data_IF_146595316031
#
_entry.id   IF_146595316031
#
_cell.length_a   1.000
_cell.length_b   1.000
_cell.length_c   1.000
_cell.angle_alpha   90.00
_cell.angle_beta   90.00
_cell.angle_gamma   90.00
#
_symmetry.space_group_name_H-M   'P 1'
#
loop_
_entity.id
_entity.type
_entity.pdbx_description
1 polymer ?
#
# COMPACT_ATOMS: atom_id res chain seq x y z
N UNK A 1 23.87 70.69 -59.26
CA UNK A 1 24.88 70.13 -58.43
C UNK A 1 24.57 70.20 -56.81
N UNK A 2 25.30 69.32 -56.23
CA UNK A 2 24.76 68.85 -54.75
C UNK A 2 23.32 68.25 -54.71
N UNK A 3 23.95 67.10 -53.84
CA UNK A 3 25.14 66.30 -53.16
C UNK A 3 24.17 65.21 -52.47
N UNK A 4 24.51 63.80 -52.35
CA UNK A 4 24.34 62.56 -51.57
C UNK A 4 24.52 62.89 -50.44
N UNK A 5 24.15 62.57 -49.17
CA UNK A 5 24.48 62.45 -48.12
C UNK A 5 23.02 61.24 -47.59
N UNK A 6 23.17 59.88 -47.21
CA UNK A 6 23.01 59.15 -46.36
C UNK A 6 23.74 58.79 -45.28
N UNK A 7 23.36 58.65 -43.84
CA UNK A 7 23.55 58.21 -43.20
C UNK A 7 23.52 59.10 -41.66
N UNK A 8 22.45 58.87 -40.38
CA UNK A 8 22.69 57.69 -39.38
C UNK A 8 21.57 58.01 -38.47
N UNK A 9 21.16 56.43 -38.34
CA UNK A 9 21.18 55.74 -36.99
C UNK A 9 19.96 56.67 -36.03
N UNK A 10 18.74 56.50 -35.77
CA UNK A 10 17.87 56.47 -34.70
C UNK A 10 17.10 55.09 -34.63
N UNK A 11 17.86 54.29 -33.30
CA UNK A 11 17.22 52.89 -32.42
C UNK A 11 15.95 53.10 -31.79
N UNK A 12 15.22 52.16 -31.21
CA UNK A 12 14.47 52.08 -30.58
C UNK A 12 12.92 52.60 -30.90
N UNK A 13 11.44 52.49 -30.67
CA UNK A 13 11.15 51.89 -29.86
C UNK A 13 9.68 50.32 -30.59
N UNK A 14 9.83 49.37 -30.72
CA UNK A 14 8.35 49.28 -30.98
C UNK A 14 8.05 48.41 -29.90
N UNK A 15 6.62 49.31 -29.44
CA UNK A 15 6.31 49.03 -28.21
C UNK A 15 5.02 48.03 -28.84
N UNK A 16 5.38 46.83 -28.01
CA UNK A 16 4.47 45.33 -28.22
C UNK A 16 3.34 45.90 -27.59
N UNK A 17 1.94 45.95 -28.16
CA UNK A 17 0.90 45.63 -27.52
C UNK A 17 0.51 44.70 -27.51
N UNK A 18 1.01 43.95 -26.37
CA UNK A 18 0.45 42.40 -25.75
C UNK A 18 0.03 42.66 -24.69
N UNK A 19 -0.94 43.26 -24.02
CA UNK A 19 -1.20 43.36 -22.80
C UNK A 19 -2.51 43.13 -22.66
N UNK A 20 -2.85 41.68 -22.63
CA UNK A 20 -4.65 41.13 -22.26
C UNK A 20 -4.36 39.65 -22.94
N UNK A 21 -3.63 39.20 -22.20
CA UNK A 21 -3.48 37.00 -22.11
C UNK A 21 -3.28 37.21 -20.47
N UNK A 22 -4.06 37.70 -19.63
CA UNK A 22 -2.96 36.72 -18.58
C UNK A 22 -3.47 35.58 -18.06
N UNK A 23 -2.04 34.48 -17.99
CA UNK A 23 -2.60 33.26 -17.87
C UNK A 23 -3.10 33.36 -16.46
N UNK A 24 -4.62 32.29 -16.65
CA UNK A 24 -5.38 32.26 -15.25
C UNK A 24 -4.42 31.75 -14.05
N UNK A 25 -4.37 31.81 -13.08
CA UNK A 25 -2.79 31.41 -11.98
C UNK A 25 -3.52 30.00 -12.18
N UNK A 26 -2.86 29.14 -12.62
CA UNK A 26 -3.17 27.70 -12.78
C UNK A 26 -2.87 27.34 -10.76
N UNK A 27 -3.70 26.38 -10.56
CA UNK A 27 -4.43 26.56 -8.98
C UNK A 27 -2.54 26.30 -8.23
N UNK A 28 -2.28 26.43 -7.66
CA UNK A 28 -1.06 26.25 -6.47
C UNK A 28 -1.76 25.20 -6.32
N UNK A 29 -1.12 23.87 -6.77
CA UNK A 29 -1.58 22.57 -6.57
C UNK A 29 -0.76 22.69 -4.80
N UNK A 30 -1.71 22.29 -3.63
CA UNK A 30 -1.10 22.84 -2.36
C UNK A 30 -0.13 21.06 -2.13
N UNK A 31 0.93 21.84 -1.72
CA UNK A 31 2.25 20.70 -1.58
C UNK A 31 1.37 19.38 -0.42
N UNK A 32 0.15 19.29 0.06
CA UNK A 32 -0.50 18.56 1.13
C UNK A 32 -1.27 18.21 -0.33
N UNK A 33 -1.88 18.21 -0.69
CA UNK A 33 -2.74 17.54 -1.98
C UNK A 33 -1.83 16.67 -3.09
N UNK A 34 -0.57 17.20 -3.29
CA UNK A 34 0.25 16.00 -4.17
C UNK A 34 0.52 15.07 -3.31
N UNK A 35 0.99 15.40 -1.91
CA UNK A 35 1.43 14.69 -0.98
C UNK A 35 0.31 13.42 -0.61
N UNK A 36 -1.15 13.96 -0.10
CA UNK A 36 -1.61 12.59 -0.41
C UNK A 36 -2.08 11.49 -1.56
N UNK A 37 -2.28 12.55 -2.14
CA UNK A 37 -2.51 11.68 -3.97
C UNK A 37 -0.89 10.87 -4.05
N UNK A 38 -0.09 11.17 -3.85
CA UNK A 38 1.13 10.19 -3.71
C UNK A 38 1.33 9.06 -2.57
N UNK A 39 0.76 9.33 -1.28
CA UNK A 39 0.75 8.02 -0.21
C UNK A 39 -0.90 7.45 -1.12
N UNK A 40 -1.33 8.04 -1.47
CA UNK A 40 -2.83 6.94 -2.04
C UNK A 40 -2.09 6.17 -3.28
N UNK A 41 -1.74 6.64 -3.84
CA UNK A 41 -0.86 5.70 -5.35
C UNK A 41 -0.09 4.41 -4.81
N UNK A 42 1.02 4.82 -3.82
CA UNK A 42 1.73 3.97 -3.06
C UNK A 42 0.85 2.66 -1.97
N UNK A 43 0.04 3.01 -1.42
CA UNK A 43 -1.15 1.81 -1.16
C UNK A 43 -1.17 1.00 -1.73
N UNK A 44 -2.24 2.08 -3.18
CA UNK A 44 -3.13 1.21 -4.03
C UNK A 44 -1.88 -0.11 -4.89
N UNK A 45 -0.72 0.83 -5.35
CA UNK A 45 0.62 -0.07 -5.47
C UNK A 45 1.03 -1.63 -4.88
N UNK A 46 0.97 -1.20 -3.48
CA UNK A 46 1.38 -2.30 -2.36
C UNK A 46 0.53 -3.36 -2.38
N UNK A 47 -0.87 -2.82 -2.36
CA UNK A 47 -2.02 -3.87 -2.41
C UNK A 47 -2.07 -4.27 -3.62
N UNK A 48 -1.86 -3.69 -5.04
CA UNK A 48 -1.94 -4.65 -5.93
C UNK A 48 -0.07 -5.67 -6.39
N UNK A 49 0.71 -5.23 -5.93
CA UNK A 49 1.92 -6.09 -5.36
C UNK A 49 1.40 -7.29 -4.72
N UNK A 50 1.05 -6.71 -3.65
CA UNK A 50 0.65 -8.48 -2.49
C UNK A 50 -0.54 -9.14 -3.33
N UNK A 51 -1.45 -9.08 -3.97
CA UNK A 51 -2.60 -9.22 -4.14
C UNK A 51 -1.92 -10.56 -5.62
N UNK A 52 -1.26 -10.00 -6.53
CA UNK A 52 -0.52 -10.67 -7.44
C UNK A 52 0.65 -11.31 -6.75
N UNK A 53 1.51 -11.19 -5.72
CA UNK A 53 2.23 -11.98 -4.31
C UNK A 53 1.46 -13.17 -4.31
N UNK A 54 0.37 -12.97 -3.91
CA UNK A 54 -0.87 -14.04 -2.97
C UNK A 54 -1.57 -14.95 -4.18
N UNK A 55 -1.52 -14.69 -4.97
CA UNK A 55 -2.38 -15.52 -6.75
C UNK A 55 -1.21 -16.36 -6.92
N UNK A 56 -0.09 -15.77 -7.48
CA UNK A 56 0.90 -16.50 -7.55
C UNK A 56 1.09 -17.68 -6.58
N UNK A 57 1.77 -17.43 -5.36
CA UNK A 57 2.36 -17.93 -4.58
C UNK A 57 1.64 -19.19 -3.74
N UNK A 58 0.13 -18.74 -3.94
CA UNK A 58 -1.07 -19.67 -3.62
C UNK A 58 -1.88 -20.34 -4.49
N UNK A 59 -2.10 -20.02 -5.82
CA UNK A 59 -2.62 -20.52 -6.88
C UNK A 59 -4.00 -20.48 -6.60
N UNK A 60 -4.29 -19.42 -6.18
CA UNK A 60 -5.68 -18.83 -5.92
C UNK A 60 -6.33 -17.73 -6.77
N UNK A 61 -7.75 -17.74 -7.34
CA UNK A 61 -8.11 -16.56 -8.26
C UNK A 61 -8.02 -15.30 -7.84
N UNK A 62 -7.94 -14.68 -8.89
CA UNK A 62 -7.18 -12.65 -8.61
C UNK A 62 -8.34 -12.60 -7.73
N UNK A 63 -9.59 -12.98 -7.47
CA UNK A 63 -10.98 -12.20 -6.45
C UNK A 63 -10.54 -12.71 -4.95
N UNK A 64 -9.77 -13.68 -5.03
CA UNK A 64 -9.65 -14.57 -3.52
C UNK A 64 -8.37 -13.67 -3.01
N UNK A 65 -7.25 -13.66 -4.27
CA UNK A 65 -6.18 -12.65 -3.59
C UNK A 65 -5.94 -11.51 -3.22
N UNK A 66 -7.21 -10.50 -3.77
CA UNK A 66 -8.15 -9.25 -3.59
C UNK A 66 -8.19 -9.39 -1.78
N UNK A 67 -9.20 -10.06 -1.75
CA UNK A 67 -9.87 -10.52 -0.42
C UNK A 67 -9.02 -10.73 0.65
N UNK A 68 -7.56 -11.48 0.53
CA UNK A 68 -6.88 -11.68 1.36
C UNK A 68 -5.49 -10.40 1.36
N UNK A 69 -5.67 -10.19 0.28
CA UNK A 69 -4.66 -8.51 0.24
C UNK A 69 -5.13 -7.31 1.07
N UNK A 70 -6.44 -7.63 1.43
CA UNK A 70 -7.04 -6.38 2.06
C UNK A 70 -6.89 -6.70 3.77
N UNK A 71 -6.34 -7.71 4.14
CA UNK A 71 -6.60 -8.68 5.61
C UNK A 71 -5.16 -7.70 6.10
N UNK A 72 -5.41 -7.38 7.31
CA UNK A 72 -4.42 -6.25 7.80
C UNK A 72 -3.86 -6.94 8.90
N UNK A 73 -4.92 -7.98 9.59
CA UNK A 73 -4.75 -8.02 10.91
C UNK A 73 -4.35 -10.04 10.95
N UNK A 74 -3.50 -10.81 11.71
CA UNK A 74 -3.48 -11.82 11.98
C UNK A 74 -4.61 -13.03 12.05
N UNK A 75 -5.19 -13.98 11.66
CA UNK A 75 -6.30 -14.49 11.71
C UNK A 75 -6.14 -15.33 13.26
N UNK A 76 -4.78 -15.52 13.87
CA UNK A 76 -4.33 -16.17 15.45
C UNK A 76 -4.46 -15.17 16.06
N UNK A 77 -3.31 -14.60 16.59
CA UNK A 77 -3.71 -13.20 17.14
C UNK A 77 -4.57 -12.08 17.47
N UNK A 78 -4.99 -12.20 16.16
CA UNK A 78 -5.64 -10.57 15.94
C UNK A 78 -5.22 -9.06 15.94
N UNK A 79 -3.83 -9.64 15.96
CA UNK A 79 -2.25 -8.29 16.11
C UNK A 79 -2.26 -7.66 14.70
N UNK A 80 -2.37 -6.30 14.60
CA UNK A 80 -2.01 -5.60 13.34
C UNK A 80 -0.65 -5.48 12.93
N UNK A 81 0.03 -6.30 12.20
CA UNK A 81 1.61 -6.28 12.08
C UNK A 81 1.58 -5.03 11.00
N UNK A 82 2.70 -4.84 11.27
CA UNK A 82 3.95 -3.67 10.01
C UNK A 82 4.18 -4.69 8.98
N UNK A 83 4.68 -5.93 9.25
CA UNK A 83 5.15 -6.56 8.42
C UNK A 83 4.17 -7.40 7.68
N UNK A 84 4.06 -7.71 6.57
CA UNK A 84 3.31 -8.63 5.82
C UNK A 84 2.74 -10.01 6.06
N UNK A 85 1.57 -10.27 6.52
CA UNK A 85 0.95 -11.62 6.81
C UNK A 85 1.19 -12.62 5.40
N UNK A 86 1.65 -13.78 5.98
CA UNK A 86 2.03 -15.24 5.49
C UNK A 86 0.48 -15.91 5.08
N UNK A 87 0.48 -16.80 4.33
CA UNK A 87 -0.88 -17.84 3.95
C UNK A 87 -0.41 -19.22 4.77
N UNK A 88 -1.19 -18.83 5.21
CA UNK A 88 -1.35 -20.61 5.64
C UNK A 88 -2.39 -21.91 4.85
N UNK A 89 -1.47 -22.75 4.89
CA UNK A 89 -2.02 -23.37 3.87
C UNK A 89 -1.12 -24.25 2.86
N UNK A 90 -1.56 -24.68 1.90
CA UNK A 90 -0.99 -25.26 0.59
C UNK A 90 -1.79 -24.55 -0.73
N UNK A 91 -1.27 -25.07 -2.19
CA UNK A 91 -1.19 -24.39 -2.66
C UNK A 91 -2.88 -24.80 -3.49
N UNK A 92 -4.00 -23.85 -3.62
CA UNK A 92 -5.00 -23.81 -3.91
C UNK A 92 -6.12 -24.05 -2.45
N UNK A 93 -5.54 -24.12 -1.71
CA UNK A 93 -6.20 -24.42 -0.21
C UNK A 93 -5.55 -23.73 0.82
N UNK A 94 -5.95 -22.21 0.93
CA UNK A 94 -5.33 -20.98 1.41
C UNK A 94 -6.28 -21.29 2.61
N UNK A 95 -5.92 -21.24 4.14
CA UNK A 95 -7.11 -21.28 5.63
C UNK A 95 -7.04 -20.10 5.75
N UNK A 96 -6.07 -19.16 5.49
CA UNK A 96 -6.28 -17.72 6.10
C UNK A 96 -4.65 -17.33 6.04
N UNK A 97 -4.18 -15.93 6.80
CA UNK A 97 -3.30 -14.89 6.76
C UNK A 97 -2.54 -14.90 8.07
N UNK A 98 -1.65 -15.22 8.63
CA UNK A 98 -0.88 -15.63 9.82
C UNK A 98 0.28 -14.64 9.76
N UNK A 99 0.04 -13.73 10.90
CA UNK A 99 2.22 -13.41 11.09
C UNK A 99 2.95 -14.51 10.92
N UNK A 100 4.22 -14.51 11.09
CA UNK A 100 5.39 -14.69 11.21
C UNK A 100 5.51 -15.94 12.14
N UNK A 101 5.64 -15.39 13.16
CA UNK A 101 5.28 -15.66 14.58
C UNK A 101 4.53 -16.85 14.94
N UNK A 102 3.18 -16.86 14.57
CA UNK A 102 2.07 -17.90 15.07
C UNK A 102 1.64 -19.03 13.59
N UNK A 103 2.66 -18.22 12.57
CA UNK A 103 2.34 -19.30 11.40
C UNK A 103 4.09 -20.34 11.87
N UNK A 104 4.87 -19.43 12.29
CA UNK A 104 6.22 -21.21 12.77
C UNK A 104 5.45 -22.08 13.76
N UNK A 105 4.49 -21.18 14.85
CA UNK A 105 4.02 -22.27 15.92
C UNK A 105 2.99 -23.08 15.35
N UNK A 106 2.15 -22.94 14.56
CA UNK A 106 1.10 -23.56 13.63
C UNK A 106 2.12 -24.63 12.79
N UNK A 107 3.18 -24.16 11.92
CA UNK A 107 3.68 -25.46 11.55
C UNK A 107 4.42 -26.39 12.45
N UNK A 108 5.18 -25.99 13.61
CA UNK A 108 5.67 -26.68 14.74
C UNK A 108 4.59 -27.69 15.18
N UNK A 109 3.74 -27.35 15.41
CA UNK A 109 2.14 -27.74 16.02
C UNK A 109 1.96 -28.74 14.93
N UNK A 110 1.76 -28.99 13.66
CA UNK A 110 1.43 -29.38 12.67
C UNK A 110 1.69 -31.16 12.84
N UNK A 111 0.48 -31.66 13.23
CA UNK A 111 0.28 -33.07 13.63
C UNK A 111 -0.39 -33.27 15.15
N UNK A 112 -0.11 -32.32 15.57
CA UNK A 112 -0.67 -32.62 17.15
C UNK A 112 -1.85 -31.58 17.13
N UNK A 113 -2.79 -31.80 16.73
CA UNK A 113 -4.10 -31.06 17.05
C UNK A 113 -4.41 -31.96 18.64
N UNK A 114 -4.62 -32.73 18.71
CA UNK A 114 -5.01 -33.60 19.70
C UNK A 114 -3.96 -32.76 21.38
N UNK A 115 -3.10 -32.84 21.26
CA UNK A 115 -2.27 -31.78 22.18
C UNK A 115 -2.72 -30.93 22.23
N UNK A 116 -2.83 -29.97 21.36
CA UNK A 116 -3.02 -28.44 21.36
C UNK A 116 -4.10 -28.02 22.20
N UNK A 117 -5.44 -29.67 22.03
CA UNK A 117 -6.48 -28.99 22.88
C UNK A 117 -6.68 -29.61 23.91
N UNK A 118 -6.16 -30.72 24.20
CA UNK A 118 -5.42 -31.00 26.00
C UNK A 118 -4.56 -29.81 26.21
N UNK A 119 -4.12 -29.13 25.82
CA UNK A 119 -3.54 -28.18 26.41
C UNK A 119 -4.47 -26.80 26.85
N UNK A 120 -5.50 -26.60 25.71
CA UNK A 120 -5.96 -25.74 25.78
C UNK A 120 -6.98 -25.86 27.06
N UNK A 121 -7.59 -27.51 27.03
CA UNK A 121 -8.75 -27.60 28.21
C UNK A 121 -7.66 -27.71 29.49
N UNK A 122 -6.35 -27.86 29.98
CA UNK A 122 -5.49 -27.69 31.02
C UNK A 122 -5.91 -26.27 31.67
N UNK A 123 -5.43 -25.51 30.60
CA UNK A 123 -5.16 -24.16 31.03
C UNK A 123 -6.78 -23.64 31.52
N UNK A 124 -7.37 -23.90 30.99
CA UNK A 124 -8.82 -23.33 31.28
C UNK A 124 -9.90 -24.00 32.46
N UNK A 125 -9.22 -24.86 32.54
CA UNK A 125 -9.43 -25.62 34.35
C UNK A 125 -8.30 -25.00 35.01
N UNK A 126 -6.88 -24.40 35.00
CA UNK A 126 -6.47 -23.84 36.21
C UNK A 126 -7.01 -22.61 35.70
N UNK A 127 -7.66 -21.82 34.93
CA UNK A 127 -8.05 -20.43 35.14
C UNK A 127 -9.08 -19.87 36.26
N UNK A 128 -10.03 -21.30 35.80
CA UNK A 128 -11.28 -21.00 36.99
C UNK A 128 -10.64 -21.58 38.21
N UNK A 129 -9.50 -22.31 38.73
CA UNK A 129 -8.77 -22.59 39.79
C UNK A 129 -8.24 -21.37 40.49
N UNK A 130 -7.97 -20.12 39.58
CA UNK A 130 -7.21 -19.08 40.27
C UNK A 130 -8.50 -17.81 40.37
N UNK A 131 -9.13 -17.71 39.72
CA UNK A 131 -10.87 -16.78 40.20
C UNK A 131 -11.71 -16.93 41.36
N UNK A 132 -11.34 -18.83 41.79
CA UNK A 132 -12.10 -19.04 42.91
C UNK A 132 -11.39 -19.45 44.14
#
# INVERSE_FOLDING_TARGET
>A
MTSNQWHRMGRFRWERQIALSRPSAAPRASKEGTARAKAQSRLSARQKRRQRWLARRCGISPAKAAELAAVDRCDCCRYRKSQPLLPDGEAGAVRGLLCRHCLHLVRAARGSRRRLLQAARYLRKRSIEREA
#
